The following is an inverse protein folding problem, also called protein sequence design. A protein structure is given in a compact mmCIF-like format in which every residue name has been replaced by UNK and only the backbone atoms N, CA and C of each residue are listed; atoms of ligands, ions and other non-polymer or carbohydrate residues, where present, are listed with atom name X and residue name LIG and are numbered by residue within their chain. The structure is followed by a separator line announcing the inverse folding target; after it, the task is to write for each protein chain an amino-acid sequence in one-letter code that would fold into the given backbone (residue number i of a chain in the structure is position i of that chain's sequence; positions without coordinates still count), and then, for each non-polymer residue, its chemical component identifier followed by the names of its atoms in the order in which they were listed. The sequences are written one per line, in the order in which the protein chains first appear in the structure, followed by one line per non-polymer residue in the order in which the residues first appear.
data_IF_592401151556
#
_entry.id   IF_592401151556
#
_cell.length_a   1.000
_cell.length_b   1.000
_cell.length_c   1.000
_cell.angle_alpha   90.00
_cell.angle_beta   90.00
_cell.angle_gamma   90.00
#
_symmetry.space_group_name_H-M   'P 1'
#
loop_
_entity.id
_entity.type
_entity.pdbx_description
1 polymer ?
#
# COMPACT_ATOMS: atom_id res chain seq x y z
N UNK A 1 -6.22 2.10 22.01
CA UNK A 1 -5.13 1.66 21.54
C UNK A 1 -5.10 2.98 20.82
N UNK A 2 -4.55 4.02 20.68
CA UNK A 2 -4.26 5.06 19.33
C UNK A 2 -2.98 4.73 19.22
N UNK A 3 -2.85 3.90 17.82
CA UNK A 3 -1.51 4.21 17.29
C UNK A 3 -1.14 5.17 17.05
N UNK A 4 -0.27 6.31 17.53
CA UNK A 4 0.19 7.55 17.51
C UNK A 4 2.02 7.01 17.07
N UNK A 5 2.02 7.33 15.82
CA UNK A 5 3.57 6.91 15.10
C UNK A 5 3.82 8.45 14.47
N UNK A 6 4.71 8.81 15.00
CA UNK A 6 5.56 9.87 14.36
C UNK A 6 5.57 9.92 12.73
N UNK A 7 5.49 11.35 12.44
CA UNK A 7 5.12 11.43 10.83
C UNK A 7 6.87 10.89 10.27
N UNK A 8 8.33 11.30 10.78
CA UNK A 8 9.48 10.82 10.33
C UNK A 8 9.41 9.23 10.27
N UNK A 9 8.83 8.97 11.25
CA UNK A 9 8.70 7.34 11.51
C UNK A 9 7.87 6.90 10.17
N UNK A 10 6.68 7.23 9.78
CA UNK A 10 6.07 7.06 8.37
C UNK A 10 6.72 7.42 7.46
N UNK A 11 6.98 8.47 7.32
CA UNK A 11 8.40 8.64 6.11
C UNK A 11 9.28 8.17 5.49
N UNK A 12 9.79 7.10 6.48
CA UNK A 12 10.97 5.45 6.35
C UNK A 12 10.27 4.43 5.75
N UNK A 13 8.92 4.21 5.71
CA UNK A 13 8.24 3.09 5.32
C UNK A 13 7.43 2.99 3.88
N UNK A 14 7.15 1.92 3.59
CA UNK A 14 6.46 1.47 1.90
C UNK A 14 5.68 1.01 2.64
N UNK A 15 4.54 1.71 2.09
CA UNK A 15 2.77 1.46 1.84
C UNK A 15 3.06 0.41 0.60
N UNK A 16 2.04 -0.88 1.10
CA UNK A 16 2.17 -2.16 0.24
C UNK A 16 0.93 -1.96 0.29
N UNK A 17 0.30 -2.23 -1.03
CA UNK A 17 -1.28 -2.32 -1.36
C UNK A 17 -1.69 -3.52 -2.28
N UNK A 18 -2.25 -4.29 -1.74
CA UNK A 18 -2.46 -5.60 -2.61
C UNK A 18 -3.78 -6.18 -2.56
N UNK A 19 -4.41 -6.33 -4.20
CA UNK A 19 -5.54 -6.81 -4.71
C UNK A 19 -5.63 -8.26 -4.81
N UNK A 20 -6.58 -8.70 -4.48
CA UNK A 20 -7.24 -9.72 -4.22
C UNK A 20 -8.54 -10.65 -4.84
N UNK A 21 -8.45 -11.19 -5.63
CA UNK A 21 -10.06 -11.54 -5.92
C UNK A 21 -10.28 -12.59 -4.57
N UNK A 22 -11.75 -12.33 -4.00
CA UNK A 22 -12.31 -12.97 -3.12
C UNK A 22 -13.33 -13.75 -3.73
N UNK A 23 -13.10 -15.20 -4.03
CA UNK A 23 -13.89 -16.14 -3.98
C UNK A 23 -14.44 -17.04 -3.02
N UNK A 24 -16.15 -17.31 -3.06
CA UNK A 24 -16.53 -18.24 -1.34
C UNK A 24 -16.26 -19.46 -1.71
N UNK A 25 -15.86 -20.20 -2.80
CA UNK A 25 -15.76 -21.31 -2.83
C UNK A 25 -14.09 -22.17 -2.90
N UNK A 26 -13.07 -21.16 -3.02
CA UNK A 26 -11.91 -21.05 -3.57
C UNK A 26 -11.28 -20.21 -2.28
N UNK A 27 -9.83 -20.41 -2.76
CA UNK A 27 -8.60 -19.69 -1.68
C UNK A 27 -8.45 -18.31 -2.65
N UNK A 28 -8.57 -17.28 -1.22
CA UNK A 28 -8.18 -15.48 -2.73
C UNK A 28 -6.83 -16.08 -3.66
N UNK A 29 -7.42 -15.48 -4.78
CA UNK A 29 -6.25 -15.78 -5.71
C UNK A 29 -5.42 -13.65 -5.47
N UNK A 30 -4.50 -13.96 -5.57
CA UNK A 30 -3.75 -12.12 -5.65
C UNK A 30 -3.52 -11.84 -7.46
N UNK A 31 -3.81 -11.26 -6.97
CA UNK A 31 -4.49 -10.28 -8.57
C UNK A 31 -2.84 -9.10 -8.75
N UNK A 32 -2.16 -9.18 -7.82
CA UNK A 32 -1.44 -7.47 -7.88
C UNK A 32 -1.04 -6.75 -6.97
N UNK A 33 0.05 -5.82 -6.97
CA UNK A 33 0.53 -5.13 -5.63
C UNK A 33 0.53 -3.94 -6.53
N UNK A 34 1.06 -3.21 -5.51
CA UNK A 34 1.51 -1.66 -5.37
C UNK A 34 2.89 -1.79 -3.93
N UNK A 35 3.89 -1.86 -3.97
CA UNK A 35 5.10 -0.86 -3.14
C UNK A 35 5.06 0.16 -3.30
N UNK A 36 4.76 1.46 -2.54
CA UNK A 36 4.85 2.97 -2.48
C UNK A 36 5.96 3.27 -1.63
N UNK A 37 7.42 3.04 -1.86
CA UNK A 37 8.32 4.17 -0.17
C UNK A 37 7.39 5.97 -0.47
N UNK A 38 7.33 5.81 1.12
CA UNK A 38 6.74 6.90 1.54
C UNK A 38 7.30 8.15 1.83
N UNK A 39 8.39 7.85 1.34
CA UNK A 39 9.58 9.02 1.78
C UNK A 39 9.81 10.00 0.31
N UNK A 40 9.12 9.10 -0.78
CA UNK A 40 9.03 10.03 -2.13
C UNK A 40 7.05 10.84 -2.07
N UNK A 41 7.09 10.60 -0.73
CA UNK A 41 5.58 10.95 -0.99
C UNK A 41 5.68 12.20 0.08
N UNK A 42 4.76 14.05 -0.39
CA UNK A 42 4.39 14.63 0.40
C UNK A 42 3.10 14.29 1.25
N UNK A 43 3.62 13.17 2.57
CA UNK A 43 3.04 12.94 3.68
C UNK A 43 1.96 13.97 4.37
N UNK A 44 2.11 15.41 3.81
CA UNK A 44 0.94 16.26 4.65
C UNK A 44 0.11 16.91 3.39
N UNK A 45 0.38 16.32 1.86
CA UNK A 45 -0.71 16.53 1.16
C UNK A 45 -1.39 15.42 0.43
N UNK A 46 -2.49 15.36 -0.05
CA UNK A 46 -3.19 14.68 -0.14
C UNK A 46 -2.73 13.76 -2.04
N UNK A 47 -2.46 12.94 -2.17
CA UNK A 47 -1.82 12.28 -3.59
C UNK A 47 -3.26 11.67 -3.81
N UNK A 48 -3.40 11.89 -5.48
CA UNK A 48 -4.20 11.16 -6.52
C UNK A 48 -3.80 10.82 -7.54
N UNK A 49 -3.37 9.38 -7.37
CA UNK A 49 -3.04 9.16 -8.60
C UNK A 49 -3.13 7.85 -9.36
N UNK A 50 -3.30 7.25 -10.73
CA UNK A 50 -3.19 5.73 -10.67
C UNK A 50 -1.76 5.33 -10.74
N UNK A 51 -1.81 3.57 -10.40
CA UNK A 51 -0.56 3.42 -10.18
C UNK A 51 -0.77 1.71 -10.70
N UNK A 52 -0.13 1.30 -11.36
CA UNK A 52 0.04 0.27 -12.17
C UNK A 52 -0.02 -1.13 -11.17
N UNK A 53 -1.06 -2.16 -11.25
CA UNK A 53 -0.23 -3.51 -9.96
C UNK A 53 0.87 -4.07 -10.88
N UNK A 54 1.64 -4.94 -10.50
CA UNK A 54 2.63 -5.11 -10.23
C UNK A 54 2.43 -6.71 -9.51
N UNK A 55 3.62 -7.60 -9.97
CA UNK A 55 4.28 -8.46 -9.41
C UNK A 55 4.98 -8.20 -8.19
N UNK A 56 4.34 -8.67 -7.27
CA UNK A 56 5.48 -8.22 -5.49
C UNK A 56 5.68 -9.22 -5.61
N UNK A 57 7.38 -9.45 -5.42
CA UNK A 57 8.84 -9.78 -5.17
C UNK A 57 9.28 -9.41 -4.46
#
# INVERSE_FOLDING_TARGET
MEYRMPLDVIRDRVLEATIWNHDTLQENEFLGGIRLPLSHLDLMKETVEWFPLGSLR
#
